data_IF_346927703535
#
_entry.id   IF_346927703535
#
_cell.length_a   1.000
_cell.length_b   1.000
_cell.length_c   1.000
_cell.angle_alpha   90.00
_cell.angle_beta   90.00
_cell.angle_gamma   90.00
#
_symmetry.space_group_name_H-M   'P 1'
#
loop_
_entity.id
_entity.type
_entity.pdbx_description
1 polymer ?
#
# COMPACT_ATOMS: atom_id res chain seq x y z
N UNK A 1 11.37 -9.39 -9.07
CA UNK A 1 10.10 -10.34 -8.43
C UNK A 1 9.11 -9.72 -9.43
N UNK A 2 8.34 -10.99 -9.51
CA UNK A 2 7.63 -11.29 -10.98
C UNK A 2 6.16 -11.28 -9.96
N UNK A 3 5.39 -10.14 -10.23
CA UNK A 3 3.76 -9.89 -9.28
C UNK A 3 2.80 -10.40 -10.53
N UNK A 4 2.09 -11.20 -10.34
CA UNK A 4 0.65 -12.04 -11.15
C UNK A 4 -0.65 -11.32 -10.54
N UNK A 5 -1.30 -10.65 -11.90
CA UNK A 5 -2.02 -9.74 -11.44
C UNK A 5 -3.25 -10.47 -12.53
N UNK A 6 -4.85 -10.18 -11.29
CA UNK A 6 -5.91 -9.62 -11.40
C UNK A 6 -6.74 -8.63 -11.41
N UNK A 7 -6.85 -8.31 -12.05
CA UNK A 7 -7.78 -6.30 -11.76
C UNK A 7 -7.57 -5.32 -10.88
N UNK A 8 -6.95 -4.03 -11.74
CA UNK A 8 -7.00 -2.52 -11.23
C UNK A 8 -8.35 -2.56 -10.34
N UNK A 9 -7.49 -1.97 -9.08
CA UNK A 9 -8.57 -1.82 -8.19
C UNK A 9 -8.26 -0.60 -7.13
N UNK A 10 -9.00 0.14 -5.88
CA UNK A 10 -8.83 0.90 -5.70
C UNK A 10 -8.64 0.46 -4.01
N UNK A 11 -7.24 0.64 -3.37
CA UNK A 11 -7.27 0.30 -1.62
C UNK A 11 -8.62 0.98 -1.02
N UNK A 12 -9.01 -0.58 -0.82
CA UNK A 12 -10.55 -0.63 -0.07
C UNK A 12 -10.37 -1.02 1.70
N UNK A 13 -9.22 -1.59 2.29
CA UNK A 13 -8.88 -2.51 3.41
C UNK A 13 -7.40 -2.51 3.58
N UNK A 14 -7.21 -2.73 5.22
CA UNK A 14 -5.74 -3.04 5.52
C UNK A 14 -5.42 -4.24 4.65
N UNK A 15 -4.09 -4.44 4.33
CA UNK A 15 -3.14 -5.03 3.50
C UNK A 15 -3.05 -5.00 2.15
N UNK A 16 -3.47 -3.89 1.85
CA UNK A 16 -3.85 -3.73 0.36
C UNK A 16 -2.54 -2.91 -0.26
N UNK A 17 -1.84 -3.81 -1.26
CA UNK A 17 -0.48 -3.28 -1.49
C UNK A 17 -0.28 -2.16 -2.24
N UNK A 18 0.17 -1.09 -2.40
CA UNK A 18 0.27 -0.19 -3.93
C UNK A 18 1.27 -0.19 -4.58
N UNK A 19 1.56 -0.22 -5.54
CA UNK A 19 2.23 -0.40 -6.91
C UNK A 19 2.23 1.15 -7.44
N UNK A 20 3.52 1.88 -6.83
CA UNK A 20 3.91 2.89 -7.81
C UNK A 20 4.21 2.76 -9.11
N UNK A 21 4.49 4.20 -10.18
CA UNK A 21 4.94 3.65 -11.27
C UNK A 21 6.04 3.34 -11.66
N UNK A 22 7.15 3.69 -10.86
CA UNK A 22 8.85 3.35 -10.71
C UNK A 22 8.59 1.99 -10.25
N UNK A 23 8.02 1.29 -9.79
CA UNK A 23 7.75 -0.04 -9.33
C UNK A 23 8.05 -0.08 -7.98
N UNK A 24 8.39 0.99 -7.01
CA UNK A 24 8.01 0.73 -5.48
C UNK A 24 6.82 0.52 -4.90
N UNK A 25 7.47 -0.03 -3.74
CA UNK A 25 5.97 -0.97 -3.08
C UNK A 25 5.76 -0.98 -1.67
N UNK A 26 4.31 -0.66 -1.28
CA UNK A 26 4.17 0.12 -0.30
C UNK A 26 2.60 -0.69 0.37
N UNK A 27 2.45 -0.62 1.63
CA UNK A 27 1.20 -1.78 2.33
C UNK A 27 0.63 -0.77 3.41
N UNK A 28 -0.38 -0.52 2.97
CA UNK A 28 -1.28 -0.10 4.33
C UNK A 28 -1.58 -1.32 5.15
N UNK A 29 -0.99 -1.41 6.24
CA UNK A 29 -1.63 -2.32 7.82
C UNK A 29 -1.80 -1.30 8.85
N UNK A 30 -3.00 -2.12 9.55
CA UNK A 30 -3.59 -1.70 10.47
C UNK A 30 -3.02 -2.07 12.04
N UNK A 31 -2.73 -1.10 12.70
CA UNK A 31 -2.56 -1.43 14.23
C UNK A 31 -3.43 -0.84 15.21
N UNK A 32 -4.50 -1.35 15.55
CA UNK A 32 -5.42 -1.04 16.14
C UNK A 32 -5.99 -0.01 18.04
N UNK A 33 -4.99 -0.80 18.60
CA UNK A 33 -4.74 -0.03 19.48
C UNK A 33 -4.06 1.94 19.58
N UNK A 34 -3.54 2.12 18.44
CA UNK A 34 -3.35 3.55 17.78
C UNK A 34 -4.31 4.50 17.55
N UNK A 35 -3.93 6.03 17.63
CA UNK A 35 -4.98 6.95 17.46
C UNK A 35 -5.21 6.91 16.00
N UNK A 36 -4.07 6.85 15.31
CA UNK A 36 -4.60 6.96 13.82
C UNK A 36 -3.87 5.18 13.68
N UNK A 37 -5.00 4.17 13.04
CA UNK A 37 -4.32 3.12 13.04
C UNK A 37 -3.87 2.49 11.50
N UNK A 38 -4.09 3.26 10.45
CA UNK A 38 -3.50 2.98 9.38
C UNK A 38 -2.31 3.60 9.24
N UNK A 39 -1.10 3.00 8.77
CA UNK A 39 0.34 2.98 8.52
C UNK A 39 0.43 2.80 7.19
N UNK A 40 1.20 3.48 6.66
CA UNK A 40 1.18 3.71 5.30
C UNK A 40 2.94 3.06 5.13
N UNK A 41 3.27 2.23 5.07
CA UNK A 41 4.68 0.89 4.85
C UNK A 41 5.15 1.20 3.25
N UNK A 42 6.53 1.50 3.72
CA UNK A 42 7.22 1.79 2.41
C UNK A 42 7.67 0.08 2.57
N UNK A 43 7.85 -0.63 1.64
CA UNK A 43 8.53 -2.04 1.66
C UNK A 43 10.14 -1.90 1.51
N UNK A 44 10.40 -1.22 0.86
CA UNK A 44 11.95 -0.95 0.16
C UNK A 44 12.65 -0.78 0.77
N UNK A 45 12.32 0.37 1.88
CA UNK A 45 13.20 0.66 3.39
C UNK A 45 12.41 0.48 4.63
N UNK A 46 11.11 -0.56 4.83
CA UNK A 46 10.70 -0.75 5.98
C UNK A 46 10.54 0.27 6.38
N UNK A 47 9.98 1.57 5.82
CA UNK A 47 9.79 2.55 7.26
C UNK A 47 8.07 3.11 7.08
N UNK A 48 7.96 3.85 8.15
CA UNK A 48 6.47 4.32 8.17
C UNK A 48 6.10 5.55 7.21
N UNK A 49 5.50 5.83 6.62
CA UNK A 49 5.90 7.04 5.51
C UNK A 49 4.68 8.10 6.08
N UNK A 50 3.56 7.28 6.49
CA UNK A 50 2.41 8.22 7.17
C UNK A 50 1.63 7.26 8.04
N UNK A 51 0.61 8.14 8.83
CA UNK A 51 -0.23 7.66 9.91
C UNK A 51 -1.41 8.05 9.15
N UNK A 52 -2.86 7.33 9.13
CA UNK A 52 -4.07 7.54 8.93
C UNK A 52 -4.86 7.53 10.10
N UNK A 53 -6.16 7.90 10.24
CA UNK A 53 -7.66 7.94 11.48
C UNK A 53 -8.31 7.28 10.51
N UNK A 54 -8.14 6.79 9.19
CA UNK A 54 -9.03 6.30 8.24
C UNK A 54 -8.00 5.77 7.33
N UNK A 55 -9.23 4.71 6.61
CA UNK A 55 -8.38 4.11 5.14
C UNK A 55 -8.20 5.26 4.14
N UNK A 56 -7.38 5.86 3.62
CA UNK A 56 -6.64 7.01 2.81
C UNK A 56 -7.62 6.46 1.55
N UNK A 57 -7.78 7.70 0.84
CA UNK A 57 -8.69 7.97 -0.53
C UNK A 57 -6.72 7.75 -1.19
N UNK A 58 -7.00 7.47 -2.64
CA UNK A 58 -5.82 7.34 -3.90
C UNK A 58 -5.13 8.78 -4.15
N UNK A 59 -5.77 9.64 -3.53
CA UNK A 59 -5.04 10.66 -3.72
C UNK A 59 -4.28 11.28 -2.56
N UNK A 60 -5.11 10.80 -1.42
CA UNK A 60 -4.18 11.08 -0.67
C UNK A 60 -2.76 10.14 -0.32
N UNK A 61 -2.75 9.15 -0.62
CA UNK A 61 -1.38 8.03 -0.87
C UNK A 61 -0.47 8.50 -1.86
N UNK A 62 -0.98 8.93 -3.34
CA UNK A 62 -0.44 9.70 -3.84
C UNK A 62 0.17 10.75 -3.77
N UNK A 63 -0.24 11.75 -3.17
CA UNK A 63 0.27 13.05 -2.42
C UNK A 63 1.32 12.74 -1.36
N UNK A 64 0.91 11.62 -0.09
CA UNK A 64 2.02 11.20 0.69
C UNK A 64 3.35 10.44 -0.15
N UNK A 65 3.16 9.27 -0.52
CA UNK A 65 4.15 8.87 -1.55
C UNK A 65 5.34 9.76 -2.52
N UNK A 66 4.41 10.92 -2.85
CA UNK A 66 4.71 11.55 -4.16
C UNK A 66 5.01 10.98 -5.44
N UNK A 67 4.17 10.42 -5.98
CA UNK A 67 4.48 9.52 -7.14
C UNK A 67 2.76 9.16 -7.15
N UNK A 68 2.81 8.75 -8.70
CA UNK A 68 1.44 8.16 -9.59
C UNK A 68 1.76 6.72 -8.89
N UNK A 69 0.41 6.79 -8.36
CA UNK A 69 0.04 5.10 -7.98
C UNK A 69 -0.60 4.58 -9.50
N UNK A 70 0.45 3.13 -9.94
CA UNK A 70 -0.11 2.60 -11.21
C UNK A 70 -0.87 1.26 -10.53
N UNK A 71 -0.39 0.41 -9.71
CA UNK A 71 -1.92 -0.30 -9.30
C UNK A 71 -2.36 -0.72 -7.90
N UNK A 72 -3.25 -1.07 -7.36
CA UNK A 72 -3.53 -1.32 -5.89
C UNK A 72 -3.83 -2.75 -5.87
N UNK A 73 -3.43 -3.77 -5.08
CA UNK A 73 -3.80 -4.84 -4.54
C UNK A 73 -4.15 -5.52 -3.49
N UNK A 74 -5.42 -6.76 -3.66
CA UNK A 74 -5.75 -7.22 -2.19
C UNK A 74 -4.27 -8.27 -1.96
N UNK A 75 -4.39 -7.96 -0.52
CA UNK A 75 -3.35 -9.15 0.06
C UNK A 75 -3.78 -10.61 -0.56
N UNK A 76 -5.20 -10.80 -0.58
CA UNK A 76 -6.26 -12.20 -0.47
C UNK A 76 -5.61 -12.99 -1.82
N UNK A 77 -5.50 -11.93 -3.05
CA UNK A 77 -4.72 -12.03 -4.58
C UNK A 77 -3.02 -11.59 -4.71
N UNK A 78 -2.22 -11.08 -3.61
CA UNK A 78 -1.26 -11.15 -3.33
C UNK A 78 0.03 -11.80 -3.07
N UNK A 79 0.63 -12.57 -3.83
CA UNK A 79 1.84 -13.48 -3.23
C UNK A 79 3.28 -12.36 -3.51
N UNK A 80 4.48 -12.61 -2.19
CA UNK A 80 5.57 -12.37 -2.31
C UNK A 80 6.22 -13.52 -2.18
N UNK A 81 7.08 -13.38 -3.06
CA UNK A 81 8.11 -14.65 -3.81
C UNK A 81 9.21 -14.01 -3.51
N UNK A 82 9.83 -14.70 -2.57
CA UNK A 82 11.43 -14.48 -2.66
C UNK A 82 12.32 -15.56 -3.92
N UNK A 83 13.00 -15.07 -4.40
CA UNK A 83 14.08 -15.85 -5.25
C UNK A 83 15.17 -16.17 -5.25
#
# INVERSE_FOLDING_TARGET
MDIHIERKRTADKAGDFICTSSDKLFVLIVDPPERYPYLLLCLDTFSIVQNYSSIPSREELEEDIGEDIKEIYNQEHATISFL
#
